data_IF_639265765406
#
_entry.id   IF_639265765406
#
_cell.length_a   1.000
_cell.length_b   1.000
_cell.length_c   1.000
_cell.angle_alpha   90.00
_cell.angle_beta   90.00
_cell.angle_gamma   90.00
#
_symmetry.space_group_name_H-M   'P 1'
#
loop_
_entity.id
_entity.type
_entity.pdbx_description
1 polymer ?
#
# COMPACT_ATOMS: atom_id res chain seq x y z
N UNK A 1 -46.13 -8.12 29.79
CA UNK A 1 -45.36 -8.70 28.50
C UNK A 1 -43.86 -8.81 28.87
N UNK A 2 -43.75 -9.70 28.54
CA UNK A 2 -42.43 -10.08 28.78
C UNK A 2 -41.13 -9.90 27.53
N UNK A 3 -39.90 -8.75 28.04
CA UNK A 3 -38.92 -8.62 27.39
C UNK A 3 -38.06 -9.37 26.81
N UNK A 4 -38.09 -10.31 26.16
CA UNK A 4 -36.92 -11.38 25.48
C UNK A 4 -35.84 -10.91 25.04
N UNK A 5 -34.55 -10.75 25.57
CA UNK A 5 -33.65 -10.21 24.91
C UNK A 5 -32.73 -11.52 24.33
N UNK A 6 -32.83 -10.94 22.96
CA UNK A 6 -32.08 -11.74 21.66
C UNK A 6 -30.61 -12.21 22.07
N UNK A 7 -30.59 -12.97 21.57
CA UNK A 7 -29.19 -13.86 21.71
C UNK A 7 -28.07 -12.56 21.45
N UNK A 8 -26.75 -12.78 21.78
CA UNK A 8 -25.79 -11.97 21.52
C UNK A 8 -25.19 -11.72 20.69
N UNK A 9 -25.07 -10.69 19.65
CA UNK A 9 -24.10 -10.78 18.44
C UNK A 9 -22.82 -9.78 18.67
N UNK A 10 -22.42 -9.64 19.46
CA UNK A 10 -21.17 -9.25 19.19
C UNK A 10 -21.34 -6.95 20.47
N UNK A 11 -19.96 -7.19 20.34
CA UNK A 11 -19.46 -5.96 21.05
C UNK A 11 -18.52 -5.38 19.50
N UNK A 12 -18.80 -3.93 19.66
CA UNK A 12 -18.51 -3.00 18.46
C UNK A 12 -19.30 -2.28 17.60
N UNK A 13 -18.78 -1.55 16.74
CA UNK A 13 -20.36 -0.74 16.09
C UNK A 13 -20.18 -1.92 14.32
N UNK A 14 -21.69 -1.89 14.49
CA UNK A 14 -22.16 -2.62 13.25
C UNK A 14 -23.09 -1.55 12.35
N UNK A 15 -22.64 -1.04 10.90
CA UNK A 15 -23.46 -0.26 10.21
C UNK A 15 -23.83 -1.62 8.73
N UNK A 16 -25.43 -1.98 8.96
CA UNK A 16 -26.19 -2.74 8.14
C UNK A 16 -26.96 -1.93 7.46
N UNK A 17 -27.06 -2.30 6.30
CA UNK A 17 -28.68 -1.99 5.28
C UNK A 17 -29.37 -2.86 4.25
N UNK A 18 -30.08 -2.97 4.04
CA UNK A 18 -30.69 -3.99 3.35
C UNK A 18 -31.19 -3.39 1.79
N UNK A 19 -30.61 -2.32 1.51
CA UNK A 19 -30.85 -1.50 0.03
C UNK A 19 -28.95 -0.84 0.58
N UNK A 20 -28.77 0.18 -0.61
CA UNK A 20 -27.22 0.34 -0.75
C UNK A 20 -26.90 1.30 -0.20
N UNK A 21 -25.73 1.41 0.13
CA UNK A 21 -25.07 1.97 1.11
C UNK A 21 -23.69 2.73 0.44
N UNK A 22 -23.96 4.10 0.81
CA UNK A 22 -22.59 5.21 0.36
C UNK A 22 -22.09 5.63 1.64
N UNK A 23 -20.77 5.33 1.24
CA UNK A 23 -19.48 6.32 2.52
C UNK A 23 -18.96 7.38 1.44
N UNK A 24 -18.91 8.65 1.31
CA UNK A 24 -18.43 9.61 0.73
C UNK A 24 -17.90 10.83 1.51
N UNK A 25 -16.54 10.47 1.45
CA UNK A 25 -15.39 11.08 2.06
C UNK A 25 -14.77 12.06 0.90
N UNK A 26 -14.91 13.24 0.52
CA UNK A 26 -14.88 14.35 -0.13
C UNK A 26 -12.82 15.08 0.03
N UNK A 27 -12.89 14.10 1.38
CA UNK A 27 -11.34 14.96 2.18
C UNK A 27 -10.36 13.78 2.16
N UNK A 28 -11.07 12.53 1.69
CA UNK A 28 -10.02 11.58 1.88
C UNK A 28 -10.81 10.57 2.98
N UNK A 29 -10.61 9.03 3.05
CA UNK A 29 -11.15 8.05 3.92
C UNK A 29 -9.70 7.22 4.42
N UNK A 30 -9.46 6.81 5.78
CA UNK A 30 -8.82 5.82 6.56
C UNK A 30 -10.11 5.18 7.10
N UNK A 31 -9.55 3.17 6.59
CA UNK A 31 -10.26 2.44 6.97
C UNK A 31 -8.94 1.63 7.93
N UNK A 32 -8.85 1.62 9.37
CA UNK A 32 -7.65 1.30 10.01
C UNK A 32 -8.04 0.28 11.16
N UNK A 33 -7.15 -0.97 11.72
CA UNK A 33 -7.88 -1.58 12.69
C UNK A 33 -6.42 -1.60 13.74
N UNK A 34 -6.15 -0.37 13.33
CA UNK A 34 -5.10 -0.42 14.62
C UNK A 34 -5.54 0.28 15.74
N UNK A 35 -5.18 -0.29 16.84
CA UNK A 35 -5.71 -0.32 18.24
C UNK A 35 -5.15 1.75 18.57
N UNK A 36 -6.01 2.43 19.08
CA UNK A 36 -5.69 3.48 19.61
C UNK A 36 -5.91 3.07 20.97
N UNK A 37 -4.95 3.37 22.27
CA UNK A 37 -5.32 3.39 23.67
C UNK A 37 -6.43 4.21 24.25
N UNK A 38 -7.33 4.14 25.10
CA UNK A 38 -7.70 5.28 25.19
C UNK A 38 -8.36 4.84 26.90
N UNK A 39 -9.56 6.27 27.38
CA UNK A 39 -10.49 5.58 28.19
C UNK A 39 -11.52 6.24 28.23
N UNK A 40 -12.83 5.44 28.82
CA UNK A 40 -13.73 5.96 28.64
C UNK A 40 -14.28 7.48 27.54
N UNK A 41 -14.88 6.67 26.42
CA UNK A 41 -15.07 7.78 25.22
C UNK A 41 -14.38 8.65 24.51
N UNK A 42 -12.58 8.30 24.83
CA UNK A 42 -11.62 9.24 24.02
C UNK A 42 -10.93 7.92 24.00
N UNK A 43 -10.40 7.88 22.09
CA UNK A 43 -9.24 7.13 21.68
C UNK A 43 -8.18 8.41 21.50
N UNK A 44 -7.18 8.26 22.54
CA UNK A 44 -5.76 8.68 22.66
C UNK A 44 -5.24 8.97 21.18
N UNK A 45 -4.48 10.13 20.58
CA UNK A 45 -4.04 10.64 19.17
C UNK A 45 -5.53 11.47 18.64
N UNK A 46 -5.07 11.81 17.34
CA UNK A 46 -6.22 12.68 16.42
C UNK A 46 -6.58 11.07 15.73
N UNK A 47 -8.05 11.91 14.94
CA UNK A 47 -8.24 10.90 14.00
C UNK A 47 -7.50 10.33 12.92
N UNK A 48 -6.77 10.82 12.42
CA UNK A 48 -6.36 11.08 11.22
C UNK A 48 -4.37 10.50 11.20
N UNK A 49 -4.55 10.04 12.34
CA UNK A 49 -3.08 9.57 13.33
C UNK A 49 -2.90 8.40 12.59
N UNK A 50 -1.80 8.12 11.64
CA UNK A 50 -1.47 6.58 11.09
C UNK A 50 0.05 6.58 10.42
N UNK A 51 0.68 7.54 11.41
CA UNK A 51 2.22 6.44 11.39
C UNK A 51 2.27 5.41 11.41
N UNK A 52 1.74 4.17 11.64
CA UNK A 52 2.40 3.13 11.34
C UNK A 52 2.14 2.92 9.76
N UNK A 53 0.99 3.23 9.21
CA UNK A 53 1.03 3.49 7.84
C UNK A 53 2.02 3.99 7.41
N UNK A 54 2.44 5.30 7.70
CA UNK A 54 3.30 5.87 7.25
C UNK A 54 4.53 5.51 7.51
N UNK A 55 4.89 4.82 8.39
CA UNK A 55 6.10 3.83 8.16
C UNK A 55 6.29 3.29 7.31
N UNK A 56 5.48 1.82 7.01
CA UNK A 56 5.28 0.82 6.32
C UNK A 56 5.64 1.24 4.99
N UNK A 57 5.07 2.32 4.41
CA UNK A 57 5.18 2.99 2.97
C UNK A 57 6.68 3.71 3.02
N UNK A 58 7.26 4.07 3.65
CA UNK A 58 8.72 4.65 3.63
C UNK A 58 9.54 3.45 3.87
N UNK A 59 9.30 2.15 4.40
CA UNK A 59 10.06 1.27 4.45
C UNK A 59 9.86 0.27 2.97
N UNK A 60 8.96 0.31 2.80
CA UNK A 60 8.72 0.14 0.81
C UNK A 60 9.22 0.17 -0.33
N UNK A 61 9.55 1.79 0.16
CA UNK A 61 9.73 2.60 -0.65
C UNK A 61 11.28 2.27 -0.85
N UNK A 62 11.73 2.69 0.32
CA UNK A 62 13.21 2.41 0.70
C UNK A 62 13.79 0.77 -0.38
N UNK A 63 13.01 0.08 -0.24
CA UNK A 63 13.05 -1.51 -0.64
C UNK A 63 13.00 -1.04 -1.97
N UNK A 64 12.38 -0.99 -2.73
CA UNK A 64 12.45 -0.56 -3.71
C UNK A 64 13.41 0.43 -4.51
N UNK A 65 13.86 1.42 -3.65
CA UNK A 65 14.90 2.20 -4.08
C UNK A 65 16.24 1.51 -4.19
N UNK A 66 16.58 0.81 -2.85
CA UNK A 66 17.57 -0.74 -3.51
C UNK A 66 17.88 -1.50 -4.14
N UNK A 67 16.44 -1.90 -4.52
CA UNK A 67 16.31 -2.73 -5.76
C UNK A 67 16.66 -2.33 -6.80
N UNK A 68 16.23 -1.29 -7.15
CA UNK A 68 16.06 0.00 -8.77
C UNK A 68 17.82 -0.52 -8.69
N UNK A 69 18.41 0.44 -7.51
CA UNK A 69 19.60 0.85 -7.81
C UNK A 69 20.79 -0.83 -7.77
N UNK A 70 20.25 -1.84 -7.62
CA UNK A 70 20.90 -2.95 -7.41
C UNK A 70 20.52 -4.05 -8.87
N UNK A 71 19.44 -3.51 -9.51
CA UNK A 71 19.12 -4.03 -11.08
C UNK A 71 18.71 -3.35 -12.15
N UNK A 72 19.10 -1.91 -11.97
CA UNK A 72 19.53 -0.98 -13.15
C UNK A 72 21.11 -1.09 -13.67
N UNK A 73 22.08 -1.47 -13.02
CA UNK A 73 23.36 -1.60 -13.64
C UNK A 73 23.71 -2.99 -14.46
N UNK A 74 22.17 -4.02 -14.44
CA UNK A 74 22.30 -4.86 -15.00
C UNK A 74 21.16 -5.03 -15.98
N UNK A 75 20.67 -3.66 -16.32
CA UNK A 75 19.44 -3.23 -17.69
C UNK A 75 18.22 -3.28 -17.05
N UNK A 76 17.88 -3.82 -15.97
CA UNK A 76 16.71 -3.78 -15.31
C UNK A 76 16.08 -2.58 -15.46
N UNK A 77 14.48 -2.49 -15.34
CA UNK A 77 13.80 -1.00 -15.72
C UNK A 77 13.72 -1.00 -14.14
N UNK A 78 13.40 0.41 -14.44
CA UNK A 78 13.81 1.39 -12.84
C UNK A 78 12.01 1.08 -12.49
N UNK A 79 12.09 1.01 -10.59
CA UNK A 79 10.39 1.03 -10.36
C UNK A 79 10.31 2.75 -10.47
N UNK A 80 10.16 3.17 -10.86
CA UNK A 80 9.72 5.07 -11.29
C UNK A 80 8.59 5.55 -10.43
N UNK A 81 7.59 4.92 -9.85
CA UNK A 81 7.15 5.39 -8.64
C UNK A 81 7.34 5.47 -7.61
N UNK A 82 8.85 5.24 -6.93
CA UNK A 82 9.37 5.43 -5.55
C UNK A 82 10.42 6.02 -6.13
N UNK A 83 10.83 6.84 -7.35
CA UNK A 83 11.36 8.03 -7.67
C UNK A 83 11.17 9.38 -6.77
N UNK A 84 11.92 10.32 -6.22
CA UNK A 84 11.45 11.32 -6.01
C UNK A 84 10.54 12.02 -6.87
N UNK A 85 9.29 13.41 -6.25
CA UNK A 85 8.33 13.54 -6.66
C UNK A 85 7.56 12.71 -7.84
N UNK A 86 7.57 11.20 -7.07
CA UNK A 86 6.61 10.49 -7.64
C UNK A 86 5.42 10.35 -7.17
N UNK A 87 4.37 9.17 -7.57
CA UNK A 87 3.19 8.59 -6.94
C UNK A 87 3.56 8.38 -5.02
N UNK A 88 4.35 7.78 -4.73
CA UNK A 88 4.51 7.00 -3.63
C UNK A 88 5.01 8.34 -2.86
N UNK A 89 6.59 8.75 -3.14
CA UNK A 89 7.09 9.88 -2.61
C UNK A 89 5.91 11.08 -2.08
N UNK A 90 4.89 11.31 -3.47
CA UNK A 90 3.68 12.55 -3.18
C UNK A 90 2.95 12.07 -1.85
N UNK A 91 2.49 10.66 -1.59
CA UNK A 91 2.01 10.05 -0.61
C UNK A 91 2.58 9.65 0.23
N UNK A 92 3.95 10.14 0.20
CA UNK A 92 4.41 10.19 2.09
C UNK A 92 4.86 11.97 2.10
N UNK A 93 4.59 12.68 1.84
CA UNK A 93 4.40 14.47 1.51
C UNK A 93 3.19 14.83 1.88
N UNK A 94 2.14 13.80 1.10
CA UNK A 94 1.39 14.66 2.00
C UNK A 94 0.58 14.45 2.94
N UNK A 95 1.15 12.63 3.56
CA UNK A 95 0.56 12.22 4.67
C UNK A 95 1.38 12.54 6.01
N UNK A 96 2.57 12.83 6.00
CA UNK A 96 3.59 12.88 6.94
C UNK A 96 2.76 14.33 7.77
N UNK A 97 2.53 14.46 8.45
CA UNK A 97 2.39 15.50 9.07
C UNK A 97 3.54 16.52 9.40
N UNK A 98 5.02 16.01 9.51
CA UNK A 98 5.96 16.93 9.40
C UNK A 98 6.29 17.99 7.90
N UNK A 99 5.80 17.15 7.20
CA UNK A 99 5.23 17.78 5.65
C UNK A 99 4.14 18.32 5.05
N UNK A 100 3.45 18.04 4.56
CA UNK A 100 2.32 18.72 4.25
C UNK A 100 1.20 18.01 5.34
N UNK A 101 0.90 16.80 5.47
CA UNK A 101 -0.27 16.23 5.98
C UNK A 101 -0.39 16.57 7.17
N UNK A 102 -0.50 17.50 7.61
CA UNK A 102 -1.07 18.51 8.61
C UNK A 102 -2.26 19.43 8.37
N UNK A 103 -2.90 20.09 9.49
CA UNK A 103 -3.99 20.96 9.20
C UNK A 103 -3.14 22.25 9.12
N UNK A 104 -3.99 23.31 8.55
CA UNK A 104 -3.10 24.73 8.82
C UNK A 104 -3.16 25.05 10.49
N UNK A 105 -2.45 25.96 11.08
CA UNK A 105 -1.94 26.31 11.97
C UNK A 105 -2.92 26.85 13.22
N UNK A 106 -4.71 26.98 12.81
CA UNK A 106 -5.40 27.15 12.99
C UNK A 106 -6.78 26.94 12.34
N UNK A 107 -7.70 25.91 13.45
CA UNK A 107 -8.84 25.55 12.24
C UNK A 107 -9.98 25.45 13.70
N UNK A 108 -10.70 26.77 12.78
CA UNK A 108 -11.96 27.18 13.85
C UNK A 108 -11.63 27.78 14.85
N UNK A 109 -10.64 28.96 14.84
CA UNK A 109 -9.99 29.84 15.86
C UNK A 109 -9.20 29.07 16.93
N UNK A 110 -8.80 27.59 16.94
CA UNK A 110 -8.01 26.55 17.58
C UNK A 110 -6.80 26.12 17.02
N UNK A 111 -6.15 26.14 17.80
CA UNK A 111 -4.77 25.90 17.51
C UNK A 111 -4.29 24.67 16.77
N UNK A 112 -4.08 24.50 15.92
CA UNK A 112 -4.14 22.65 15.34
C UNK A 112 -2.71 21.93 15.59
N UNK A 113 -2.64 22.00 16.81
CA UNK A 113 -1.30 20.98 17.47
C UNK A 113 -2.32 20.38 18.71
N UNK A 114 -1.47 18.85 18.93
CA UNK A 114 -1.57 17.67 19.55
C UNK A 114 -0.80 17.97 21.05
N UNK A 115 -1.91 17.81 21.83
CA UNK A 115 -1.35 18.03 23.38
C UNK A 115 -0.24 16.66 23.44
N UNK A 116 1.12 17.56 24.38
CA UNK A 116 1.90 15.83 24.61
C UNK A 116 1.89 16.11 26.38
N UNK A 117 2.02 15.05 26.73
CA UNK A 117 1.87 14.64 28.19
C UNK A 117 1.85 15.65 29.00
N UNK A 118 0.51 16.47 29.21
CA UNK A 118 0.33 17.67 29.96
C UNK A 118 -0.41 18.61 28.75
N UNK A 119 0.04 20.20 29.12
CA UNK A 119 -1.23 20.90 28.51
C UNK A 119 -0.38 21.59 26.95
N UNK A 120 1.23 20.81 26.91
CA UNK A 120 2.07 21.58 26.03
C UNK A 120 1.36 21.08 24.55
N UNK A 121 1.26 22.16 23.62
CA UNK A 121 0.88 21.67 22.89
C UNK A 121 2.24 21.86 21.80
N UNK A 122 2.86 20.78 20.61
CA UNK A 122 3.56 20.84 19.67
C UNK A 122 3.51 20.21 18.51
N UNK A 123 2.99 19.01 18.64
CA UNK A 123 3.14 17.88 17.24
C UNK A 123 1.50 18.49 16.30
N UNK A 124 1.98 19.00 14.48
CA UNK A 124 1.34 19.13 14.13
C UNK A 124 -0.14 18.06 14.17
N UNK A 125 -1.28 18.70 14.03
CA UNK A 125 -2.85 17.72 13.81
C UNK A 125 -2.16 17.17 12.31
N UNK A 126 -2.28 15.76 12.15
CA UNK A 126 -2.78 15.20 11.19
C UNK A 126 -3.75 15.15 10.58
N UNK A 127 -3.58 15.36 8.88
CA UNK A 127 -4.40 15.35 7.98
C UNK A 127 -4.13 15.05 6.35
N UNK A 128 -3.93 14.18 5.94
CA UNK A 128 -4.15 14.46 4.46
C UNK A 128 -4.38 15.78 3.56
N UNK A 129 -3.28 15.75 2.90
CA UNK A 129 -3.64 17.37 1.60
C UNK A 129 -4.32 16.79 0.87
N UNK A 130 -4.23 15.95 0.15
CA UNK A 130 -5.16 14.83 -0.86
C UNK A 130 -6.44 14.20 -0.38
N UNK A 131 -7.15 13.71 -1.34
CA UNK A 131 -8.48 12.89 -0.39
C UNK A 131 -8.02 11.38 -0.97
N UNK A 132 -6.82 10.72 -0.16
CA UNK A 132 -6.75 9.38 -0.09
C UNK A 132 -7.36 8.32 0.52
N UNK A 133 -7.58 7.38 0.19
CA UNK A 133 -8.23 5.80 0.54
C UNK A 133 -6.22 5.37 1.05
N UNK A 134 -6.98 5.24 2.60
CA UNK A 134 -5.96 4.47 3.09
C UNK A 134 -6.63 3.26 3.84
N UNK A 135 -6.17 2.29 3.41
CA UNK A 135 -6.16 0.86 4.00
C UNK A 135 -4.99 0.32 5.07
N UNK A 136 -5.49 0.05 6.45
CA UNK A 136 -4.34 -0.15 6.93
C UNK A 136 -4.56 -0.93 8.78
N UNK A 137 -3.96 -1.87 8.89
CA UNK A 137 -3.90 -3.03 9.13
C UNK A 137 -2.58 -3.85 10.02
N UNK A 138 -2.31 -3.92 11.60
CA UNK A 138 -1.16 -4.16 11.86
C UNK A 138 -1.03 -6.01 11.89
N UNK A 139 -1.94 -6.48 11.12
CA UNK A 139 -2.13 -7.90 10.91
C UNK A 139 -2.42 -8.18 9.29
N UNK A 140 -3.05 -9.05 9.04
CA UNK A 140 -3.85 -9.44 7.88
C UNK A 140 -4.90 -8.52 7.21
N UNK A 141 -4.88 -8.20 5.58
CA UNK A 141 -5.77 -7.72 5.26
C UNK A 141 -5.96 -8.22 3.86
N UNK A 142 -7.19 -9.09 3.85
CA UNK A 142 -7.85 -9.97 2.92
C UNK A 142 -8.68 -9.11 2.36
N UNK A 143 -8.72 -9.62 1.03
CA UNK A 143 -9.70 -8.68 -0.56
C UNK A 143 -9.93 -10.19 -1.59
N UNK A 144 -11.45 -10.43 -0.72
CA UNK A 144 -11.99 -11.89 -1.51
C UNK A 144 -13.49 -11.65 -1.51
N UNK A 145 -13.55 -12.52 -3.52
CA UNK A 145 -15.24 -12.17 -3.37
C UNK A 145 -15.40 -13.72 -3.89
N UNK A 146 -16.73 -13.84 -3.75
CA UNK A 146 -17.22 -15.16 -4.94
C UNK A 146 -17.23 -15.20 -6.33
N UNK A 147 -17.14 -13.73 -6.77
CA UNK A 147 -17.29 -13.57 -8.22
C UNK A 147 -16.18 -13.27 -8.90
N UNK A 148 -15.53 -11.92 -9.66
CA UNK A 148 -14.85 -11.52 -9.87
C UNK A 148 -14.63 -10.25 -9.01
N UNK A 149 -12.60 -9.78 -8.89
CA UNK A 149 -11.88 -9.02 -8.58
C UNK A 149 -11.29 -8.00 -9.69
N UNK A 150 -11.59 -7.14 -9.50
CA UNK A 150 -11.62 -6.17 -10.44
C UNK A 150 -10.16 -5.03 -9.90
N UNK A 151 -9.11 -4.76 -10.45
CA UNK A 151 -8.47 -3.63 -9.97
C UNK A 151 -8.54 -2.57 -11.10
N UNK A 152 -8.43 -1.83 -11.30
CA UNK A 152 -7.85 -0.50 -12.43
C UNK A 152 -7.15 0.80 -11.78
N UNK A 153 -6.04 1.13 -12.44
CA UNK A 153 -5.56 2.40 -12.20
C UNK A 153 -5.25 3.01 -13.44
N UNK A 154 -5.65 4.28 -13.25
CA UNK A 154 -5.68 5.45 -14.42
C UNK A 154 -4.28 5.56 -14.79
N UNK A 155 -3.10 5.63 -14.01
CA UNK A 155 -1.48 6.05 -13.87
C UNK A 155 -1.01 4.71 -13.65
N UNK A 156 -0.47 4.42 -12.43
CA UNK A 156 0.69 3.96 -11.91
C UNK A 156 0.03 2.64 -10.47
N UNK A 157 0.22 0.87 -11.08
CA UNK A 157 -0.16 0.33 -9.74
C UNK A 157 1.39 0.02 -9.32
N UNK A 158 1.91 -0.21 -8.35
CA UNK A 158 2.73 -0.38 -7.44
C UNK A 158 2.38 -1.69 -6.31
N UNK A 159 3.55 -2.69 -6.34
CA UNK A 159 2.78 -3.75 -5.47
C UNK A 159 4.95 -3.93 -4.65
N UNK A 160 4.44 -3.74 -3.56
CA UNK A 160 5.75 -4.17 -2.85
C UNK A 160 5.41 -5.00 -1.30
N UNK A 161 6.13 -6.41 -1.54
CA UNK A 161 6.25 -6.84 -0.49
C UNK A 161 7.35 -7.32 0.05
N UNK A 162 7.73 -7.11 1.69
CA UNK A 162 8.90 -7.25 1.99
C UNK A 162 9.62 -9.10 2.44
N UNK A 163 8.30 -9.63 2.20
CA UNK A 163 8.71 -10.96 1.79
C UNK A 163 8.19 -11.59 0.67
N UNK A 164 7.34 -12.75 0.45
CA UNK A 164 7.61 -13.56 -0.50
C UNK A 164 6.30 -13.08 -1.17
N UNK A 165 6.23 -12.72 -2.76
CA UNK A 165 5.07 -12.04 -3.51
C UNK A 165 4.34 -13.41 -4.07
N UNK A 166 3.35 -13.76 -4.03
CA UNK A 166 2.62 -15.13 -4.83
C UNK A 166 1.39 -14.67 -5.42
N UNK A 167 1.30 -15.09 -7.26
CA UNK A 167 0.31 -15.28 -7.52
C UNK A 167 -0.01 -16.36 -8.35
N UNK A 168 -1.23 -16.74 -8.38
CA UNK A 168 -1.60 -17.89 -8.22
C UNK A 168 -2.71 -18.19 -9.28
N UNK A 169 -2.47 -18.81 -10.42
CA UNK A 169 -4.15 -19.08 -11.15
C UNK A 169 -4.45 -20.55 -11.36
N UNK A 170 -5.84 -21.06 -11.32
CA UNK A 170 -5.61 -22.55 -11.43
C UNK A 170 -6.09 -22.63 -12.85
N UNK A 171 -6.48 -21.72 -13.83
CA UNK A 171 -6.36 -22.02 -15.62
C UNK A 171 -5.02 -21.16 -15.95
N UNK A 172 -4.91 -19.85 -16.43
CA UNK A 172 -4.35 -19.07 -17.06
C UNK A 172 -3.82 -17.95 -16.13
N UNK A 173 -2.48 -17.48 -16.24
CA UNK A 173 -2.28 -16.22 -16.13
C UNK A 173 -1.43 -15.51 -17.16
N UNK A 174 -2.16 -14.08 -17.28
CA UNK A 174 -1.86 -12.89 -19.10
C UNK A 174 -1.48 -11.75 -17.91
N UNK A 175 -0.12 -11.59 -18.83
CA UNK A 175 0.92 -10.36 -18.38
C UNK A 175 0.82 -9.82 -19.37
N UNK A 176 0.33 -9.03 -19.82
CA UNK A 176 0.38 -7.66 -21.22
C UNK A 176 1.02 -6.12 -21.07
N UNK A 177 2.18 -6.13 -21.45
CA UNK A 177 2.87 -4.42 -21.30
C UNK A 177 2.81 -3.78 -22.44
N UNK A 178 2.17 -2.51 -22.50
CA UNK A 178 2.32 -1.68 -23.52
C UNK A 178 3.97 -1.31 -24.42
N UNK A 179 4.71 -1.34 -23.07
CA UNK A 179 6.59 -0.87 -23.36
C UNK A 179 7.27 -2.10 -22.95
N UNK A 180 7.08 -2.43 -21.79
CA UNK A 180 8.04 -3.33 -21.30
C UNK A 180 7.58 -4.23 -20.09
N UNK A 181 8.60 -5.07 -20.22
CA UNK A 181 8.17 -6.40 -19.51
C UNK A 181 9.74 -6.69 -18.81
N UNK A 182 9.87 -5.86 -17.67
CA UNK A 182 11.13 -6.53 -16.96
C UNK A 182 11.35 -7.38 -15.75
N UNK A 183 11.89 -8.29 -15.63
CA UNK A 183 11.67 -9.41 -14.57
C UNK A 183 13.38 -9.21 -14.46
N UNK A 184 14.01 -8.75 -12.92
CA UNK A 184 14.97 -9.21 -11.92
C UNK A 184 14.89 -9.88 -11.00
N UNK A 185 15.74 -10.79 -10.58
CA UNK A 185 16.21 -10.81 -9.32
C UNK A 185 17.56 -11.12 -8.55
N UNK A 186 18.29 -10.31 -7.56
CA UNK A 186 19.07 -10.05 -7.10
C UNK A 186 19.83 -10.74 -6.77
N UNK A 187 19.48 -11.79 -5.88
CA UNK A 187 20.36 -13.14 -5.39
C UNK A 187 18.95 -14.03 -6.25
N UNK A 188 20.08 -15.78 -6.57
CA UNK A 188 18.55 -16.30 -6.56
C UNK A 188 18.71 -16.43 -8.22
N UNK A 189 17.59 -17.05 -8.59
CA UNK A 189 17.56 -17.96 -9.67
C UNK A 189 16.29 -16.91 -10.40
N UNK A 190 16.07 -16.60 -11.68
CA UNK A 190 14.65 -16.52 -12.34
C UNK A 190 14.21 -18.01 -13.08
N UNK A 191 12.85 -18.65 -12.81
CA UNK A 191 12.86 -19.93 -13.45
C UNK A 191 11.54 -19.33 -14.14
N UNK A 192 11.39 -20.22 -15.19
CA UNK A 192 10.12 -20.52 -15.88
C UNK A 192 10.23 -21.32 -16.76
N UNK A 193 8.77 -22.41 -16.51
CA UNK A 193 8.49 -23.77 -16.34
C UNK A 193 7.46 -24.29 -16.83
N UNK A 194 7.23 -25.31 -17.73
CA UNK A 194 6.02 -25.48 -18.45
C UNK A 194 6.35 -27.13 -18.32
N UNK A 195 5.17 -27.56 -17.51
CA UNK A 195 5.04 -28.64 -17.18
C UNK A 195 4.87 -29.86 -18.09
N UNK A 196 4.17 -29.49 -18.79
CA UNK A 196 3.73 -30.84 -19.85
C UNK A 196 3.76 -30.05 -21.68
N UNK A 197 3.48 -28.76 -21.53
CA UNK A 197 3.77 -27.79 -23.41
C UNK A 197 4.81 -26.88 -23.06
N UNK A 198 5.37 -27.12 -24.43
CA UNK A 198 6.81 -25.79 -24.07
C UNK A 198 6.83 -24.68 -24.03
N UNK A 199 7.55 -24.28 -23.57
CA UNK A 199 8.07 -22.96 -23.22
C UNK A 199 8.43 -21.82 -24.93
N UNK A 200 7.41 -21.72 -24.84
CA UNK A 200 7.36 -20.41 -26.14
C UNK A 200 7.86 -19.25 -25.91
N UNK A 201 9.10 -18.37 -26.61
CA UNK A 201 10.14 -17.42 -26.65
C UNK A 201 10.10 -16.94 -28.04
N UNK A 202 9.28 -15.49 -28.87
CA UNK A 202 9.21 -15.10 -29.81
C UNK A 202 9.45 -13.15 -29.53
N UNK A 203 10.26 -13.06 -30.72
CA UNK A 203 9.70 -11.54 -30.83
C UNK A 203 9.56 -11.06 -32.04
N UNK A 204 8.42 -10.10 -32.53
CA UNK A 204 8.12 -9.71 -33.37
C UNK A 204 9.26 -8.56 -34.09
N UNK A 205 9.61 -7.92 -33.75
CA UNK A 205 10.51 -7.09 -34.88
C UNK A 205 11.81 -6.73 -33.54
N UNK A 206 13.40 -6.49 -34.05
CA UNK A 206 13.91 -6.40 -33.33
C UNK A 206 14.85 -7.26 -33.13
N UNK A 207 15.91 -7.14 -32.20
CA UNK A 207 17.02 -8.31 -31.73
C UNK A 207 16.45 -8.81 -30.33
N UNK A 208 16.55 -10.53 -30.42
CA UNK A 208 17.01 -11.08 -28.89
C UNK A 208 18.23 -10.95 -28.58
N UNK A 209 18.61 -11.24 -27.68
CA UNK A 209 19.45 -11.44 -27.04
C UNK A 209 19.37 -12.36 -25.96
N UNK A 210 20.03 -13.71 -25.57
CA UNK A 210 20.44 -14.43 -24.76
C UNK A 210 21.69 -14.37 -24.38
N UNK A 211 21.98 -13.98 -23.45
CA UNK A 211 23.37 -14.26 -23.02
C UNK A 211 23.58 -14.73 -21.24
N UNK A 212 24.60 -15.76 -21.04
CA UNK A 212 24.82 -16.32 -20.12
C UNK A 212 26.83 -16.33 -19.57
N UNK A 213 26.48 -15.22 -18.45
CA UNK A 213 27.67 -14.76 -18.01
C UNK A 213 28.03 -15.87 -16.32
N UNK A 214 28.92 -16.79 -16.80
CA UNK A 214 29.47 -17.34 -15.36
C UNK A 214 30.69 -16.20 -15.33
N UNK A 215 30.36 -15.83 -13.56
CA UNK A 215 31.45 -14.59 -12.85
C UNK A 215 32.07 -15.38 -12.14
N UNK A 216 33.24 -16.40 -11.83
CA UNK A 216 33.39 -16.48 -10.91
C UNK A 216 33.40 -15.80 -9.65
N UNK A 217 32.70 -15.84 -8.74
CA UNK A 217 32.72 -15.08 -7.34
C UNK A 217 34.45 -15.69 -6.62
N UNK A 218 35.31 -14.66 -7.28
CA UNK A 218 36.53 -15.15 -6.27
C UNK A 218 36.41 -15.42 -4.70
N UNK A 219 37.40 -16.55 -4.67
CA UNK A 219 37.42 -16.61 -2.77
C UNK A 219 37.83 -15.58 -2.27
#
# INVERSE_FOLDING_TARGET
MSSTRGAWRGMGAELGTQDWGSLRAPKGLTLTTQARAGSYGSAQGTQMDAPEALAQVKAATDLAQRLTQASTPSGAQALKTHEPKKAVDSWIEDTDPKKKGKHPSHVNGQEALQPKSGRKLEDPVPRPDRPYLLLDSPSSLAHTSAGDVVSVSGQHTTRVSQGDQHETAAHTSVLVSGQHTSLYTHEGELQVKAATEPVNASHFCGASTLAHSRRSCGA
#
